data_IF_105529088507
#
_entry.id   IF_105529088507
#
_cell.length_a   1.000
_cell.length_b   1.000
_cell.length_c   1.000
_cell.angle_alpha   90.00
_cell.angle_beta   90.00
_cell.angle_gamma   90.00
#
_symmetry.space_group_name_H-M   'P 1'
#
loop_
_entity.id
_entity.type
_entity.pdbx_description
1 polymer ?
#
# COMPACT_ATOMS: atom_id res chain seq x y z
N UNK A 1 3.55 -7.67 -9.91
CA UNK A 1 2.63 -6.78 -10.39
C UNK A 1 1.18 -7.09 -9.72
N UNK A 2 1.03 -8.11 -9.61
CA UNK A 2 -0.32 -8.32 -8.72
C UNK A 2 -0.87 -7.60 -7.50
N UNK A 3 0.12 -7.35 -6.58
CA UNK A 3 0.18 -6.37 -5.20
C UNK A 3 -0.95 -5.37 -5.53
N UNK A 4 -0.71 -4.68 -6.66
CA UNK A 4 -1.21 -3.21 -6.69
C UNK A 4 -2.51 -3.75 -7.20
N UNK A 5 -3.07 -4.15 -8.07
CA UNK A 5 -4.15 -4.71 -8.58
C UNK A 5 -4.98 -5.20 -7.74
N UNK A 6 -5.00 -5.66 -6.66
CA UNK A 6 -5.69 -6.07 -5.62
C UNK A 6 -5.84 -5.16 -4.24
N UNK A 7 -5.02 -4.15 -4.38
CA UNK A 7 -5.03 -3.53 -2.76
C UNK A 7 -5.38 -2.44 -3.43
N UNK A 8 -5.29 -1.57 -4.81
CA UNK A 8 -5.97 -0.56 -5.19
C UNK A 8 -5.90 -0.30 -7.14
N UNK A 9 -7.31 -1.02 -7.44
CA UNK A 9 -7.58 -0.97 -8.81
C UNK A 9 -7.31 0.78 -10.08
N UNK A 10 -7.98 1.55 -8.97
CA UNK A 10 -7.59 2.69 -9.52
C UNK A 10 -6.45 2.81 -9.65
N UNK A 11 -5.30 2.93 -8.57
CA UNK A 11 -4.28 3.35 -8.62
C UNK A 11 -3.30 2.45 -10.19
N UNK A 12 -3.89 1.21 -10.16
CA UNK A 12 -3.31 0.11 -11.22
C UNK A 12 -3.54 0.69 -12.89
N UNK A 13 -4.79 1.35 -12.63
CA UNK A 13 -5.31 1.72 -13.93
C UNK A 13 -4.65 3.18 -14.56
N UNK A 14 -4.28 4.17 -12.90
CA UNK A 14 -3.81 5.07 -13.76
C UNK A 14 -2.10 4.67 -13.83
N UNK A 15 -1.84 3.94 -13.64
CA UNK A 15 -0.27 3.74 -13.78
C UNK A 15 -0.52 3.09 -15.76
N UNK A 16 -1.25 2.38 -15.92
CA UNK A 16 -1.56 2.09 -17.20
C UNK A 16 -1.52 3.01 -18.35
N UNK A 17 -1.88 4.79 -17.94
CA UNK A 17 -2.01 5.60 -18.70
C UNK A 17 -0.58 6.26 -18.48
N UNK A 18 0.43 6.26 -17.86
CA UNK A 18 1.69 7.14 -17.50
C UNK A 18 2.88 6.05 -18.50
N UNK A 19 3.70 6.69 -19.22
CA UNK A 19 4.65 6.34 -19.62
C UNK A 19 5.65 5.27 -19.43
N UNK A 20 5.39 4.13 -20.43
CA UNK A 20 6.20 2.84 -19.97
C UNK A 20 7.34 2.68 -19.36
N UNK A 21 8.29 3.80 -19.84
CA UNK A 21 9.56 3.61 -18.25
C UNK A 21 8.94 4.21 -17.15
N UNK A 22 8.16 4.78 -16.92
CA UNK A 22 7.57 5.18 -15.11
C UNK A 22 6.74 4.49 -14.89
N UNK A 23 6.39 3.59 -14.91
CA UNK A 23 5.35 2.69 -14.69
C UNK A 23 5.58 1.46 -13.84
N UNK A 24 7.00 0.89 -13.60
CA UNK A 24 7.81 0.37 -12.98
C UNK A 24 7.82 1.06 -11.43
N UNK A 25 8.30 2.24 -11.54
CA UNK A 25 8.75 3.38 -10.75
C UNK A 25 7.32 3.64 -9.90
N UNK A 26 6.29 4.11 -10.61
CA UNK A 26 5.06 4.65 -10.21
C UNK A 26 4.53 3.22 -9.54
N UNK A 27 4.53 1.86 -10.07
CA UNK A 27 4.03 0.55 -9.42
C UNK A 27 4.10 0.16 -8.18
N UNK A 28 6.08 0.66 -7.81
CA UNK A 28 6.69 0.25 -6.44
C UNK A 28 6.37 1.22 -5.56
N UNK A 29 6.02 2.50 -5.42
CA UNK A 29 5.40 3.39 -5.30
C UNK A 29 4.09 3.32 -4.42
N UNK A 30 3.33 2.73 -5.44
CA UNK A 30 1.84 2.53 -5.24
C UNK A 30 1.84 1.18 -4.03
N UNK A 31 2.61 0.30 -4.35
CA UNK A 31 3.02 -1.19 -3.53
C UNK A 31 3.02 -1.12 -2.35
N UNK A 32 4.05 -0.27 -2.07
CA UNK A 32 4.67 0.34 -0.97
C UNK A 32 3.62 1.27 -0.06
N UNK A 33 2.59 2.19 -0.90
CA UNK A 33 1.81 2.85 -0.34
C UNK A 33 0.60 2.43 0.07
N UNK A 34 0.19 1.16 -0.34
CA UNK A 34 -0.94 -0.05 0.11
C UNK A 34 -0.29 -1.03 0.81
N UNK A 35 0.85 -1.27 1.51
CA UNK A 35 1.67 -2.01 2.59
C UNK A 35 1.53 -0.93 3.44
N UNK A 36 1.60 0.11 3.62
CA UNK A 36 1.48 1.45 4.81
C UNK A 36 0.30 1.17 5.21
N UNK A 37 -0.56 1.36 4.07
CA UNK A 37 -2.64 1.54 4.27
C UNK A 37 -2.79 0.31 5.53
N UNK A 38 -2.49 -0.85 4.99
CA UNK A 38 -3.04 -1.64 5.38
C UNK A 38 -2.39 -2.08 6.91
N UNK A 39 -1.64 -1.40 7.22
CA UNK A 39 -0.43 -1.42 8.31
C UNK A 39 -1.17 -1.12 9.17
N UNK A 40 -2.17 0.45 9.24
CA UNK A 40 -3.30 0.90 9.82
C UNK A 40 -4.56 0.00 10.43
N UNK A 41 -4.74 -0.81 9.79
CA UNK A 41 -6.07 -1.48 9.43
C UNK A 41 -5.17 -2.88 10.82
N UNK A 42 -4.19 -3.48 10.83
CA UNK A 42 -3.81 -4.32 11.46
C UNK A 42 -3.18 -3.89 12.89
N UNK A 43 -3.00 -2.21 13.16
CA UNK A 43 -2.97 -2.12 14.62
C UNK A 43 -4.23 -1.25 15.06
N UNK A 44 -5.21 -2.52 15.33
CA UNK A 44 -6.16 -2.04 16.15
C UNK A 44 -6.25 -3.38 17.18
N UNK A 45 -5.30 -3.76 17.52
CA UNK A 45 -4.61 -3.65 18.93
C UNK A 45 -4.42 -2.83 19.52
N UNK A 46 -5.11 -1.88 20.03
CA UNK A 46 -4.81 -0.69 21.26
C UNK A 46 -3.56 -1.77 22.00
N UNK A 47 -2.30 -1.09 22.20
CA UNK A 47 -1.25 -1.84 22.96
C UNK A 47 -1.68 -1.63 24.44
N UNK A 48 -2.19 -3.25 24.95
CA UNK A 48 -2.52 -3.37 26.66
C UNK A 48 -1.74 -2.40 27.31
N UNK A 49 -2.67 -1.83 27.67
CA UNK A 49 -1.76 -0.47 28.35
C UNK A 49 -1.37 -1.04 29.95
N UNK A 50 -0.63 -1.97 30.17
CA UNK A 50 -0.52 -2.61 31.24
C UNK A 50 1.20 -3.31 31.48
N UNK A 51 1.94 -2.10 30.65
CA UNK A 51 3.42 -2.05 31.76
C UNK A 51 3.17 -1.17 33.06
N UNK A 52 2.69 -1.33 34.00
CA UNK A 52 2.92 -1.25 35.77
C UNK A 52 4.39 -1.47 35.50
N UNK A 53 5.29 -0.53 36.01
CA UNK A 53 6.13 -0.67 36.66
C UNK A 53 5.89 -0.60 38.08
#
# INVERSE_FOLDING_TARGET
MGAVRAADHDRYLSVLYAPADKRGALLALYAFNAEIAGVRDRIHEPLPGEVRL
#
